data_IF_012448740976
#
_entry.id   IF_012448740976
#
_cell.length_a   1.000
_cell.length_b   1.000
_cell.length_c   1.000
_cell.angle_alpha   90.00
_cell.angle_beta   90.00
_cell.angle_gamma   90.00
#
_symmetry.space_group_name_H-M   'P 1'
#
loop_
_entity.id
_entity.type
_entity.pdbx_description
1 polymer ?
#
# COMPACT_ATOMS: atom_id res chain seq x y z
N UNK A 1 2.79 7.45 -19.26
CA UNK A 1 4.31 6.57 -18.96
C UNK A 1 4.30 5.14 -19.47
N UNK A 2 3.70 4.09 -19.03
CA UNK A 2 3.59 2.43 -19.73
C UNK A 2 3.34 3.01 -21.27
N UNK A 3 2.14 3.65 -21.90
CA UNK A 3 2.02 3.78 -23.15
C UNK A 3 3.07 3.88 -23.74
N UNK A 4 3.89 5.40 -23.72
CA UNK A 4 4.83 5.70 -24.28
C UNK A 4 5.94 4.94 -24.32
N UNK A 5 6.56 4.34 -23.59
CA UNK A 5 7.38 3.21 -23.13
C UNK A 5 7.26 1.81 -23.95
N UNK A 6 5.80 1.70 -24.16
CA UNK A 6 5.83 0.60 -24.73
C UNK A 6 5.43 0.60 -26.32
N UNK A 7 4.83 2.07 -26.95
CA UNK A 7 4.69 2.48 -28.18
C UNK A 7 5.93 1.91 -28.73
N UNK A 8 7.52 2.76 -28.09
CA UNK A 8 8.11 2.85 -28.83
C UNK A 8 9.17 1.43 -28.52
N UNK A 9 8.44 0.51 -27.95
CA UNK A 9 9.31 -1.00 -28.07
C UNK A 9 10.69 -1.07 -27.09
N UNK A 10 11.10 -0.13 -26.49
CA UNK A 10 12.22 0.93 -25.79
C UNK A 10 12.82 0.32 -24.28
N UNK A 11 11.65 -0.23 -23.75
CA UNK A 11 11.54 -0.57 -21.89
C UNK A 11 13.11 -1.33 -22.12
N UNK A 12 13.90 -0.19 -21.47
CA UNK A 12 15.24 -1.25 -20.36
C UNK A 12 15.83 -1.42 -21.07
N UNK A 13 16.03 -0.35 -22.20
CA UNK A 13 17.52 0.07 -23.32
C UNK A 13 18.29 1.62 -23.84
N UNK A 14 17.01 1.91 -23.04
CA UNK A 14 17.89 3.78 -23.13
C UNK A 14 18.33 4.50 -22.47
N UNK A 15 18.67 3.40 -20.82
CA UNK A 15 19.45 3.92 -19.92
C UNK A 15 18.99 4.31 -18.67
N UNK A 16 19.43 4.88 -17.50
CA UNK A 16 18.60 5.36 -16.06
C UNK A 16 17.92 6.39 -16.16
N UNK A 17 17.65 7.64 -17.47
CA UNK A 17 17.60 8.58 -17.25
C UNK A 17 16.47 8.95 -18.76
N UNK A 18 15.88 8.12 -19.24
CA UNK A 18 14.97 7.85 -20.75
C UNK A 18 14.14 9.07 -20.75
N UNK A 19 13.54 9.21 -19.01
CA UNK A 19 12.34 9.83 -18.73
C UNK A 19 12.27 11.34 -18.95
N UNK A 20 13.30 12.03 -18.66
CA UNK A 20 14.19 13.18 -18.39
C UNK A 20 14.54 13.53 -20.08
N UNK A 21 15.15 12.77 -20.90
CA UNK A 21 15.46 12.91 -22.16
C UNK A 21 14.42 13.05 -23.22
N UNK A 22 13.51 12.44 -22.96
CA UNK A 22 12.25 12.54 -23.56
C UNK A 22 11.56 14.16 -22.76
N UNK A 23 11.36 14.26 -21.88
CA UNK A 23 10.55 15.68 -21.43
C UNK A 23 11.24 16.85 -21.54
N UNK A 24 13.15 16.33 -21.74
CA UNK A 24 14.38 17.86 -21.94
C UNK A 24 14.00 17.73 -23.55
N UNK A 25 13.40 17.03 -24.35
CA UNK A 25 13.33 17.29 -25.88
C UNK A 25 12.01 17.01 -26.26
N UNK A 26 10.94 17.58 -25.56
CA UNK A 26 9.70 17.89 -25.64
C UNK A 26 9.72 19.56 -25.66
N UNK A 27 10.33 20.02 -24.50
CA UNK A 27 10.37 21.38 -23.75
C UNK A 27 10.99 22.67 -25.05
N UNK A 28 10.59 23.59 -25.31
CA UNK A 28 11.21 24.46 -25.81
C UNK A 28 12.90 25.01 -25.39
N UNK A 29 13.87 25.17 -26.07
CA UNK A 29 15.21 25.62 -25.55
C UNK A 29 15.00 26.42 -24.45
N UNK A 30 15.62 26.39 -23.25
CA UNK A 30 15.26 27.38 -22.34
C UNK A 30 16.92 28.06 -21.96
N UNK A 31 17.86 27.80 -22.86
CA UNK A 31 19.41 27.93 -22.76
C UNK A 31 19.29 29.01 -22.77
N UNK A 32 18.99 30.19 -23.60
CA UNK A 32 18.59 31.26 -23.55
C UNK A 32 18.22 31.94 -22.18
N UNK A 33 17.56 31.73 -21.46
CA UNK A 33 16.98 31.91 -20.38
C UNK A 33 18.03 31.91 -19.21
N UNK A 34 18.63 30.99 -19.38
CA UNK A 34 19.61 30.42 -18.27
C UNK A 34 21.11 30.80 -18.32
N UNK A 35 21.38 31.89 -19.41
CA UNK A 35 22.53 32.74 -19.32
C UNK A 35 22.02 34.14 -18.32
N UNK A 36 20.96 34.45 -17.87
CA UNK A 36 20.63 35.59 -17.12
C UNK A 36 20.25 35.14 -15.67
N UNK A 37 20.64 33.70 -15.33
CA UNK A 37 20.61 32.90 -14.14
C UNK A 37 21.31 33.21 -12.76
N UNK A 38 21.44 34.24 -12.32
CA UNK A 38 22.66 34.96 -11.45
C UNK A 38 22.46 33.71 -10.04
N UNK A 39 21.83 33.42 -9.68
CA UNK A 39 21.66 32.49 -8.70
C UNK A 39 21.57 30.89 -8.76
N UNK A 40 22.32 30.48 -10.33
CA UNK A 40 21.91 29.10 -10.37
C UNK A 40 20.64 27.87 -10.17
N UNK A 41 19.52 29.03 -10.26
CA UNK A 41 17.94 28.51 -9.71
C UNK A 41 17.31 27.33 -10.80
N UNK A 42 17.94 27.83 -12.26
CA UNK A 42 17.56 26.73 -13.57
C UNK A 42 18.57 25.89 -13.50
N UNK A 43 19.69 25.91 -13.24
CA UNK A 43 20.45 24.26 -13.57
C UNK A 43 19.92 23.95 -11.84
N UNK A 44 19.82 24.42 -10.77
CA UNK A 44 19.18 23.45 -9.61
C UNK A 44 17.95 23.00 -9.39
N UNK A 45 16.97 23.59 -10.46
CA UNK A 45 15.38 22.93 -10.80
C UNK A 45 15.77 22.29 -12.01
N UNK A 46 16.45 22.13 -13.14
CA UNK A 46 16.82 20.99 -14.12
C UNK A 46 17.14 19.59 -13.48
N UNK A 47 18.38 19.79 -12.90
CA UNK A 47 19.24 18.62 -11.20
C UNK A 47 17.51 18.10 -10.81
N UNK A 48 16.95 18.81 -9.87
CA UNK A 48 15.81 18.27 -9.28
C UNK A 48 14.79 17.84 -10.42
N UNK A 49 14.73 18.65 -11.05
CA UNK A 49 13.20 17.55 -12.71
C UNK A 49 14.01 16.17 -12.78
N UNK A 50 15.31 16.44 -13.25
CA UNK A 50 15.92 15.10 -13.41
C UNK A 50 15.84 14.19 -12.33
N UNK A 51 15.83 14.63 -10.99
CA UNK A 51 15.89 13.73 -9.41
C UNK A 51 14.57 13.40 -9.44
N UNK A 52 13.68 14.00 -9.80
CA UNK A 52 12.16 13.46 -9.13
C UNK A 52 11.41 12.87 -10.66
N UNK A 53 12.22 12.91 -12.10
CA UNK A 53 11.68 12.01 -13.02
C UNK A 53 12.15 10.21 -13.27
N UNK A 54 13.48 10.36 -12.26
CA UNK A 54 14.22 9.30 -12.01
C UNK A 54 13.28 8.34 -11.03
N UNK A 55 13.09 8.93 -10.39
CA UNK A 55 11.88 8.57 -9.09
C UNK A 55 10.48 8.03 -9.58
N UNK A 56 10.28 8.76 -10.58
CA UNK A 56 8.92 8.32 -11.09
C UNK A 56 9.24 7.11 -12.12
N UNK A 57 10.37 7.03 -12.47
CA UNK A 57 10.36 5.99 -13.80
C UNK A 57 10.71 4.30 -13.36
N UNK A 58 10.18 4.29 -12.45
CA UNK A 58 10.17 3.08 -11.78
C UNK A 58 10.13 1.60 -12.24
N UNK A 59 9.20 1.72 -13.05
CA UNK A 59 9.40 0.52 -14.36
C UNK A 59 10.52 0.47 -15.05
N UNK A 60 11.35 1.34 -15.63
CA UNK A 60 12.12 1.47 -16.38
C UNK A 60 13.58 1.05 -16.00
N UNK A 61 13.72 1.58 -14.57
CA UNK A 61 15.04 0.94 -14.11
C UNK A 61 15.15 -0.31 -13.19
N UNK A 62 13.42 -0.96 -13.21
CA UNK A 62 13.21 -2.47 -13.02
C UNK A 62 13.50 -3.02 -14.04
N UNK A 63 13.12 -2.90 -15.30
CA UNK A 63 13.49 -3.64 -16.46
C UNK A 63 14.68 -3.61 -17.12
N UNK A 64 15.46 -2.19 -16.98
CA UNK A 64 17.12 -2.40 -17.00
C UNK A 64 17.75 -3.35 -15.90
N UNK A 65 17.67 -3.77 -14.59
CA UNK A 65 18.24 -4.69 -13.83
C UNK A 65 17.47 -5.52 -14.26
N UNK A 66 16.48 -6.11 -14.77
CA UNK A 66 16.01 -7.64 -15.18
C UNK A 66 16.48 -8.02 -16.25
N UNK A 67 16.93 -7.00 -17.30
CA UNK A 67 17.80 -7.18 -18.64
C UNK A 67 18.79 -7.82 -18.00
N UNK A 68 19.74 -6.86 -17.26
CA UNK A 68 20.86 -7.36 -16.92
C UNK A 68 21.35 -8.80 -16.39
N UNK A 69 20.25 -9.21 -15.20
CA UNK A 69 20.25 -10.16 -14.64
C UNK A 69 19.38 -11.11 -15.34
N UNK A 70 18.88 -11.22 -16.45
CA UNK A 70 18.25 -11.98 -17.72
C UNK A 70 19.90 -12.43 -18.01
N UNK A 71 20.65 -11.24 -18.81
CA UNK A 71 21.82 -11.41 -19.58
C UNK A 71 23.30 -12.23 -18.89
N UNK A 72 23.48 -11.60 -17.78
CA UNK A 72 25.02 -12.03 -16.92
C UNK A 72 24.56 -12.93 -15.90
N UNK A 73 22.66 -12.75 -15.04
CA UNK A 73 22.83 -14.17 -14.29
C UNK A 73 23.04 -13.03 -12.77
N UNK A 74 22.24 -13.25 -11.45
CA UNK A 74 21.82 -12.77 -10.36
C UNK A 74 23.17 -12.39 -9.65
N UNK A 75 24.38 -12.79 -9.88
CA UNK A 75 25.32 -13.34 -8.89
C UNK A 75 26.45 -12.00 -9.64
N UNK A 76 26.14 -11.41 -11.09
CA UNK A 76 27.01 -10.43 -11.90
C UNK A 76 26.64 -8.93 -10.87
N UNK A 77 25.68 -8.73 -10.56
CA UNK A 77 24.98 -7.42 -10.10
C UNK A 77 26.36 -6.82 -8.69
N UNK A 78 26.54 -5.83 -8.97
CA UNK A 78 26.99 -5.21 -8.13
C UNK A 78 25.98 -5.11 -6.75
N UNK A 79 26.54 -5.00 -5.06
CA UNK A 79 25.39 -4.76 -4.09
C UNK A 79 24.45 -3.19 -4.21
N UNK A 80 25.63 -2.39 -4.77
CA UNK A 80 24.69 -0.91 -4.76
C UNK A 80 23.62 -1.19 -6.20
N UNK A 81 23.72 -1.72 -7.40
CA UNK A 81 22.78 -2.08 -8.06
C UNK A 81 21.83 -2.87 -7.56
N UNK A 82 22.45 -3.80 -6.62
CA UNK A 82 21.15 -5.10 -5.97
C UNK A 82 19.90 -3.87 -4.86
N UNK A 83 20.59 -3.06 -4.33
CA UNK A 83 19.81 -1.70 -3.51
C UNK A 83 18.32 -0.75 -4.36
N UNK A 84 19.23 -0.64 -5.61
CA UNK A 84 18.73 0.22 -6.32
C UNK A 84 17.41 -0.79 -6.77
N UNK A 85 17.53 -2.09 -7.19
CA UNK A 85 16.74 -2.92 -7.67
C UNK A 85 15.48 -3.13 -6.82
N UNK A 86 15.96 -3.59 -5.65
CA UNK A 86 15.09 -3.67 -4.35
C UNK A 86 14.29 -2.67 -3.64
N UNK A 87 15.15 -1.16 -3.66
CA UNK A 87 14.46 0.38 -3.17
C UNK A 87 13.48 0.57 -4.50
N UNK A 88 13.64 0.71 -5.50
CA UNK A 88 12.61 0.46 -7.01
C UNK A 88 11.16 -0.20 -6.98
N UNK A 89 11.33 -1.64 -6.13
CA UNK A 89 10.66 -2.66 -6.23
C UNK A 89 9.62 -2.06 -5.69
N UNK A 90 9.83 -2.16 -4.54
CA UNK A 90 9.24 -1.43 -2.95
C UNK A 90 8.57 -0.81 -3.15
N UNK A 91 7.93 0.03 -3.46
CA UNK A 91 7.37 1.03 -3.84
C UNK A 91 6.00 0.97 -4.82
N UNK A 92 6.83 0.12 -6.12
CA UNK A 92 5.75 -0.44 -6.94
C UNK A 92 4.85 -1.21 -6.09
N UNK A 93 5.59 -2.62 -5.79
CA UNK A 93 4.13 -3.47 -5.08
C UNK A 93 3.69 -2.52 -4.01
N UNK A 94 4.37 -1.87 -3.06
CA UNK A 94 3.18 -1.35 -2.05
C UNK A 94 2.42 -0.45 -2.68
N UNK A 95 2.42 0.30 -3.94
CA UNK A 95 1.07 0.90 -4.48
C UNK A 95 0.43 0.66 -4.98
N UNK A 96 0.56 -0.54 -5.40
CA UNK A 96 -0.29 -1.57 -6.62
C UNK A 96 -1.09 -2.99 -5.63
N UNK A 97 -0.52 -3.24 -5.00
CA UNK A 97 -0.33 -4.32 -3.92
C UNK A 97 -1.43 -3.90 -3.09
N UNK A 98 -1.27 -2.74 -1.96
CA UNK A 98 -1.99 -2.75 -1.03
C UNK A 98 -3.02 -2.13 -1.56
N UNK A 99 -3.68 -1.85 -2.30
CA UNK A 99 -5.42 -1.00 -2.73
C UNK A 99 -5.65 -2.68 -3.25
N UNK A 100 -4.94 -3.46 -3.79
CA UNK A 100 -5.87 -4.24 -4.87
C UNK A 100 -6.05 -5.59 -3.34
N UNK A 101 -5.16 -5.42 -2.88
CA UNK A 101 -5.31 -6.67 -1.71
C UNK A 101 -6.38 -5.79 -0.86
N UNK A 102 -6.33 -4.59 -0.38
CA UNK A 102 -7.49 -4.18 0.39
C UNK A 102 -9.03 -4.18 -0.37
N UNK A 103 -9.17 -3.63 -1.58
CA UNK A 103 -9.95 -4.26 -2.41
C UNK A 103 -10.99 -5.75 -2.65
N UNK A 104 -9.72 -6.72 -2.81
CA UNK A 104 -10.00 -7.93 -2.72
C UNK A 104 -10.75 -8.46 -1.48
N UNK A 105 -10.49 -8.06 -0.68
CA UNK A 105 -11.09 -8.38 0.98
C UNK A 105 -12.09 -7.37 1.27
N UNK A 106 -11.94 -6.78 1.09
CA UNK A 106 -13.35 -5.75 1.29
C UNK A 106 -14.52 -6.24 0.72
N UNK A 107 -14.26 -6.29 -0.67
CA UNK A 107 -15.55 -7.11 -1.44
C UNK A 107 -15.90 -9.14 -1.20
N UNK A 108 -14.73 -9.25 -0.45
CA UNK A 108 -15.19 -10.91 -0.13
C UNK A 108 -16.06 -10.39 1.43
N UNK A 109 -15.75 -9.70 1.87
CA UNK A 109 -16.53 -9.41 3.50
C UNK A 109 -17.65 -9.05 3.14
N UNK A 110 -18.17 -7.96 2.13
CA UNK A 110 -19.00 -7.30 1.50
C UNK A 110 -20.26 -8.28 1.07
N UNK A 111 -19.29 -8.95 0.16
CA UNK A 111 -19.82 -10.33 -0.38
C UNK A 111 -20.97 -11.59 0.90
N UNK A 112 -19.59 -11.69 1.73
CA UNK A 112 -19.92 -12.82 2.68
C UNK A 112 -21.24 -12.26 3.76
N UNK A 113 -21.13 -10.76 3.94
CA UNK A 113 -22.45 -10.54 5.09
C UNK A 113 -23.22 -10.03 4.14
N UNK A 114 -23.27 -9.63 3.35
CA UNK A 114 -24.79 -9.22 2.20
C UNK A 114 -25.95 -11.10 1.38
N UNK A 115 -24.95 -10.99 1.14
CA UNK A 115 -25.55 -12.72 0.04
C UNK A 115 -25.43 -13.99 0.79
N UNK A 116 -24.06 -14.28 1.41
CA UNK A 116 -24.60 -15.44 2.19
C UNK A 116 -25.21 -15.49 3.69
N UNK A 117 -25.05 -14.62 4.41
CA UNK A 117 -25.56 -14.47 5.39
C UNK A 117 -25.08 -15.73 6.47
N UNK A 118 -23.83 -16.33 6.26
CA UNK A 118 -22.90 -17.08 6.91
C UNK A 118 -21.65 -16.47 7.47
N UNK A 119 -21.04 -17.07 8.09
CA UNK A 119 -19.81 -16.46 8.77
C UNK A 119 -19.93 -14.96 9.41
N UNK A 120 -21.22 -14.45 9.92
CA UNK A 120 -21.42 -13.64 10.78
C UNK A 120 -20.07 -13.60 11.64
N UNK A 121 -19.29 -14.40 12.41
CA UNK A 121 -18.78 -14.46 13.35
C UNK A 121 -17.01 -13.78 13.24
N UNK A 122 -16.77 -14.46 12.28
CA UNK A 122 -15.21 -13.91 11.28
C UNK A 122 -15.63 -12.73 11.12
N UNK A 123 -16.38 -12.29 9.97
CA UNK A 123 -16.38 -11.02 9.80
C UNK A 123 -16.85 -9.91 10.56
N UNK A 124 -17.50 -10.26 11.89
CA UNK A 124 -17.46 -9.34 12.79
C UNK A 124 -16.60 -9.39 13.96
N UNK A 125 -15.23 -10.15 13.73
CA UNK A 125 -13.91 -9.87 14.49
C UNK A 125 -13.05 -8.38 13.65
N UNK A 126 -13.50 -8.22 12.64
CA UNK A 126 -12.74 -7.04 11.80
C UNK A 126 -13.56 -5.69 12.30
N UNK A 127 -14.94 -5.88 12.22
CA UNK A 127 -15.92 -4.48 12.64
C UNK A 127 -16.18 -4.28 14.25
N UNK A 128 -15.77 -2.97 14.21
CA UNK A 128 -15.98 -2.43 15.76
C UNK A 128 -17.46 -1.90 15.78
N UNK A 129 -18.38 -3.39 16.55
CA UNK A 129 -19.73 -3.37 16.84
C UNK A 129 -20.12 -3.16 18.28
N UNK A 130 -20.33 -1.64 18.30
CA UNK A 130 -20.51 -1.55 20.02
C UNK A 130 -21.40 -2.33 20.82
N UNK A 131 -22.34 -2.52 20.09
CA UNK A 131 -23.85 -3.13 20.51
C UNK A 131 -23.87 -4.55 20.85
N UNK A 132 -22.89 -5.37 20.47
CA UNK A 132 -23.27 -6.89 20.90
C UNK A 132 -21.63 -7.02 21.71
N UNK A 133 -21.59 -7.79 22.57
CA UNK A 133 -20.81 -7.91 24.00
C UNK A 133 -21.13 -9.57 23.80
N UNK A 134 -19.95 -10.33 24.15
CA UNK A 134 -20.14 -11.76 25.14
C UNK A 134 -18.77 -11.76 26.12
N UNK A 135 -19.58 -12.54 27.14
CA UNK A 135 -18.69 -12.81 28.35
C UNK A 135 -18.88 -13.92 28.35
N UNK A 136 -17.47 -14.55 28.38
CA UNK A 136 -16.88 -15.68 28.87
C UNK A 136 -15.97 -15.78 30.34
N UNK A 137 -16.82 -16.47 31.52
CA UNK A 137 -16.35 -16.83 32.33
C UNK A 137 -16.08 -18.54 33.23
N UNK A 138 -14.69 -18.29 32.75
CA UNK A 138 -14.15 -20.35 32.91
C UNK A 138 -13.78 -20.29 34.42
N UNK A 139 -14.56 -21.28 35.23
CA UNK A 139 -14.28 -21.10 36.48
C UNK A 139 -13.83 -22.83 36.47
N UNK A 140 -13.00 -22.80 36.93
CA UNK A 140 -12.20 -23.99 37.51
C UNK A 140 -12.53 -24.76 39.23
N UNK A 141 -13.21 -25.86 39.14
CA UNK A 141 -13.61 -25.98 40.45
C UNK A 141 -12.44 -26.77 41.15
N UNK A 142 -12.40 -27.06 42.67
CA UNK A 142 -11.60 -27.44 43.53
C UNK A 142 -11.13 -29.25 43.04
N UNK A 143 -12.37 -29.54 42.54
CA UNK A 143 -12.28 -31.09 42.22
C UNK A 143 -11.76 -31.26 40.72
N UNK A 144 -11.19 -30.32 40.25
CA UNK A 144 -11.08 -30.13 38.22
C UNK A 144 -11.57 -30.51 37.44
N UNK A 145 -13.16 -29.67 37.91
CA UNK A 145 -14.26 -29.76 36.63
C UNK A 145 -14.22 -28.47 36.26
N UNK A 146 -14.08 -28.24 35.04
CA UNK A 146 -14.16 -26.69 34.29
C UNK A 146 -15.85 -26.50 33.87
N UNK A 147 -16.00 -25.24 34.50
CA UNK A 147 -17.47 -24.58 34.62
C UNK A 147 -17.50 -23.54 33.59
N UNK A 148 -18.39 -23.55 32.44
CA UNK A 148 -18.15 -22.27 31.77
C UNK A 148 -19.62 -21.70 31.28
N UNK A 149 -19.68 -20.42 31.82
CA UNK A 149 -20.47 -19.39 31.76
C UNK A 149 -19.99 -18.19 30.68
N UNK A 150 -20.89 -18.99 29.58
CA UNK A 150 -20.92 -17.61 28.50
C UNK A 150 -22.53 -16.68 28.56
N UNK A 151 -22.37 -15.83 28.65
CA UNK A 151 -23.20 -14.67 28.55
C UNK A 151 -23.30 -13.45 27.54
N UNK A 152 -24.24 -13.61 26.89
CA UNK A 152 -23.99 -13.01 25.38
C UNK A 152 -24.99 -11.30 25.56
N UNK A 153 -24.68 -10.24 25.22
CA UNK A 153 -25.10 -8.99 25.70
C UNK A 153 -25.81 -8.81 23.90
N UNK A 154 -26.63 -8.94 23.77
CA UNK A 154 -27.68 -7.84 21.92
C UNK A 154 -27.44 -6.88 21.99
N UNK A 155 -27.50 -6.04 22.97
CA UNK A 155 -27.95 -4.47 23.09
C UNK A 155 -27.50 -3.46 24.56
N UNK A 156 -25.98 -3.27 24.17
CA UNK A 156 -25.56 -2.30 25.51
C UNK A 156 -26.38 -1.17 25.63
N UNK A 157 -26.33 -1.67 26.89
CA UNK A 157 -27.09 -0.36 27.72
C UNK A 157 -26.52 1.09 27.95
N UNK A 158 -27.33 2.25 26.82
CA UNK A 158 -26.76 3.13 26.76
C UNK A 158 -26.95 4.24 28.17
N UNK A 159 -28.11 4.00 28.69
CA UNK A 159 -28.29 4.97 29.96
C UNK A 159 -27.56 4.12 31.31
N UNK A 160 -27.20 4.72 32.45
CA UNK A 160 -26.99 4.38 33.65
C UNK A 160 -28.21 4.85 34.61
N UNK A 161 -28.89 3.82 34.94
CA UNK A 161 -30.11 4.12 36.09
C UNK A 161 -29.66 3.65 37.52
N UNK A 162 -29.74 4.66 38.27
CA UNK A 162 -29.41 4.38 39.45
C UNK A 162 -30.28 3.40 39.98
N UNK A 163 -29.79 2.17 41.09
CA UNK A 163 -30.24 1.23 41.31
C UNK A 163 -31.76 1.37 41.79
N UNK A 164 -31.81 2.81 42.65
CA UNK A 164 -33.44 2.76 42.94
C UNK A 164 -34.71 3.01 42.20
N UNK A 165 -34.14 3.30 40.83
CA UNK A 165 -34.87 3.93 40.31
C UNK A 165 -35.76 2.25 39.19
N UNK A 166 -35.21 1.24 39.22
CA UNK A 166 -35.98 -0.04 38.52
C UNK A 166 -36.88 -0.43 38.99
N UNK A 167 -37.48 -0.26 40.22
CA UNK A 167 -38.55 -0.81 40.76
C UNK A 167 -40.07 -0.06 39.49
N UNK A 168 -40.09 0.31 38.89
CA UNK A 168 -40.95 0.77 38.09
C UNK A 168 -40.97 0.52 36.64
N UNK A 169 -40.08 -0.21 36.10
CA UNK A 169 -40.54 -0.99 34.57
C UNK A 169 -40.78 -2.52 34.75
#
# INVERSE_FOLDING_TARGET
LLEVASVRGSLGREGEHTLYLFFSSTLPDFSAIRQYDIFGLASLYGDFMRLCMAIFDVPEVVALHRNKICASGFDSLGRLELWTYYASLFPYFWVLATPVVSFVFGTYLYLSLNMFGCHYNEAFLSLRIASYKNFLRLHFDKEGRLEIFAFGVDKMPRRWCRCAEIRNF
#
